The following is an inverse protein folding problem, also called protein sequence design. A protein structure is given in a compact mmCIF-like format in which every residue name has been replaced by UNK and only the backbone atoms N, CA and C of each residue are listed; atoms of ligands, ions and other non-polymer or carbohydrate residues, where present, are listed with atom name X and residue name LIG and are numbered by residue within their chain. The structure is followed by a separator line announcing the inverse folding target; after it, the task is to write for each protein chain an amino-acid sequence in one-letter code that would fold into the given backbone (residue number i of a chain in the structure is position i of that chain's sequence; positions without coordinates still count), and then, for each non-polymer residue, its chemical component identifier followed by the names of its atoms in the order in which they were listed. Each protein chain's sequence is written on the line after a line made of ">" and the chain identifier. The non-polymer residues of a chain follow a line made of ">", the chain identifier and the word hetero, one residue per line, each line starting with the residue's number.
data_IF_086829085637
#
_entry.id   IF_086829085637
#
_cell.length_a   1.000
_cell.length_b   1.000
_cell.length_c   1.000
_cell.angle_alpha   90.00
_cell.angle_beta   90.00
_cell.angle_gamma   90.00
#
_symmetry.space_group_name_H-M   'P 1'
#
loop_
_entity.id
_entity.type
_entity.pdbx_description
1 polymer ?
#
# COMPACT_ATOMS: atom_id res chain seq x y z
N UNK A 1 14.96 18.85 -26.72
CA UNK A 1 15.63 17.91 -25.74
C UNK A 1 14.39 17.34 -24.82
N UNK A 2 14.08 15.89 -24.91
CA UNK A 2 13.21 14.85 -24.87
C UNK A 2 13.68 14.57 -23.32
N UNK A 3 13.10 15.11 -22.08
CA UNK A 3 13.12 14.49 -20.95
C UNK A 3 12.99 12.63 -20.75
N UNK A 4 13.40 12.12 -20.99
CA UNK A 4 13.42 10.41 -20.64
C UNK A 4 13.20 10.66 -19.11
N UNK A 5 12.14 10.38 -18.75
CA UNK A 5 11.82 10.45 -17.33
C UNK A 5 12.31 8.91 -16.85
N UNK A 6 13.12 7.91 -17.30
CA UNK A 6 13.54 6.58 -16.81
C UNK A 6 13.39 6.54 -15.49
N UNK A 7 12.20 5.68 -14.85
CA UNK A 7 12.62 5.55 -13.66
C UNK A 7 13.85 4.65 -12.89
N UNK A 8 14.26 5.27 -12.20
CA UNK A 8 15.60 4.56 -11.87
C UNK A 8 15.20 3.51 -11.08
N UNK A 9 15.27 2.23 -11.76
CA UNK A 9 15.49 0.64 -11.08
C UNK A 9 15.96 0.59 -9.58
N UNK A 10 15.16 0.37 -8.93
CA UNK A 10 15.48 0.71 -7.22
C UNK A 10 16.42 -0.26 -6.95
N UNK A 11 17.53 -0.16 -6.73
CA UNK A 11 18.68 -1.47 -5.99
C UNK A 11 17.78 -2.56 -5.27
N UNK A 12 17.66 -3.61 -5.36
CA UNK A 12 16.96 -4.44 -4.40
C UNK A 12 18.19 -4.73 -3.26
N UNK A 13 17.24 -3.90 -1.82
CA UNK A 13 16.99 -3.09 -0.98
C UNK A 13 17.16 -4.64 -0.27
N UNK A 14 17.99 -5.35 0.36
CA UNK A 14 18.20 -6.48 1.33
C UNK A 14 16.75 -6.81 2.17
N UNK A 15 16.51 -7.92 2.21
CA UNK A 15 15.71 -8.43 3.68
C UNK A 15 14.12 -8.71 2.98
N UNK A 16 13.83 -9.99 2.86
CA UNK A 16 12.61 -10.30 4.00
C UNK A 16 11.72 -9.60 4.42
N UNK A 17 12.13 -8.52 5.38
CA UNK A 17 11.68 -8.42 6.52
C UNK A 17 11.50 -7.01 6.22
N UNK A 18 12.10 -6.20 5.02
CA UNK A 18 11.64 -5.30 4.15
C UNK A 18 10.63 -5.27 3.20
N UNK A 19 10.29 -6.16 2.28
CA UNK A 19 9.71 -6.69 1.55
C UNK A 19 8.51 -6.94 2.20
N UNK A 20 8.02 -7.62 3.76
CA UNK A 20 6.77 -7.59 4.58
C UNK A 20 6.71 -6.40 4.85
N UNK A 21 7.13 -5.27 5.09
CA UNK A 21 7.06 -4.25 5.36
C UNK A 21 6.34 -3.25 4.48
N UNK A 22 6.96 -3.64 3.35
CA UNK A 22 6.69 -3.25 2.32
C UNK A 22 4.43 -3.37 1.45
N UNK A 23 4.84 -4.62 1.61
CA UNK A 23 3.50 -5.08 1.79
C UNK A 23 2.40 -5.00 2.49
N UNK A 24 2.98 -4.70 3.53
CA UNK A 24 2.50 -4.10 4.61
C UNK A 24 1.94 -2.89 5.01
N UNK A 25 2.71 -1.88 4.09
CA UNK A 25 2.33 -0.16 3.45
C UNK A 25 1.13 -0.47 2.45
N UNK A 26 1.67 -1.03 1.61
CA UNK A 26 0.54 -0.96 0.87
C UNK A 26 -1.11 -1.46 1.03
N UNK A 27 -0.62 -2.81 1.76
CA UNK A 27 -2.37 -2.89 2.04
C UNK A 27 -3.09 -1.99 3.02
N UNK A 28 -2.47 -1.08 3.71
CA UNK A 28 -2.60 -0.39 4.76
C UNK A 28 -2.88 1.17 3.31
N UNK A 29 -2.13 1.28 2.50
CA UNK A 29 -2.46 2.51 1.90
C UNK A 29 -3.76 2.07 1.06
N UNK A 30 -4.15 0.48 0.43
CA UNK A 30 -5.26 0.62 -0.22
C UNK A 30 -6.52 0.54 0.62
N UNK A 31 -6.08 -0.05 1.74
CA UNK A 31 -7.40 0.09 2.44
C UNK A 31 -7.53 1.21 3.06
N UNK A 32 -6.64 2.54 3.52
CA UNK A 32 -7.20 3.94 3.35
C UNK A 32 -8.10 4.27 2.76
N UNK A 33 -7.20 4.46 0.95
CA UNK A 33 -8.23 4.57 -0.25
C UNK A 33 -9.60 3.99 -0.14
N UNK A 34 -9.82 2.99 0.21
CA UNK A 34 -11.15 2.41 -0.08
C UNK A 34 -12.04 2.68 0.80
N UNK A 35 -11.65 3.47 2.35
CA UNK A 35 -12.23 4.79 3.27
C UNK A 35 -12.47 5.71 2.79
N UNK A 36 -11.59 6.49 2.26
CA UNK A 36 -11.70 7.50 1.63
C UNK A 36 -12.44 7.56 0.19
N UNK A 37 -12.93 6.27 -0.51
CA UNK A 37 -13.85 6.46 -1.75
C UNK A 37 -14.98 5.91 -1.15
N UNK A 38 -15.18 5.33 -0.21
CA UNK A 38 -16.47 5.47 0.95
C UNK A 38 -17.08 6.74 1.04
N UNK A 39 -16.41 7.31 1.48
CA UNK A 39 -16.39 8.63 2.60
C UNK A 39 -16.86 10.16 1.14
N UNK A 40 -16.30 9.28 -0.40
CA UNK A 40 -16.67 10.51 -1.50
C UNK A 40 -18.07 9.66 -2.28
N UNK A 41 -18.60 9.08 -2.00
CA UNK A 41 -19.47 8.06 -2.40
C UNK A 41 -19.37 7.33 -4.09
N UNK A 42 -17.72 6.75 -3.96
CA UNK A 42 -17.40 6.14 -4.91
C UNK A 42 -17.40 4.61 -4.14
N UNK A 43 -18.69 4.76 -4.30
CA UNK A 43 -18.89 3.03 -3.82
C UNK A 43 -18.49 1.43 -4.60
N UNK A 44 -18.52 1.60 -6.12
CA UNK A 44 -17.66 0.96 -7.03
C UNK A 44 -16.42 0.65 -6.64
N UNK A 45 -15.75 1.91 -6.54
CA UNK A 45 -14.00 1.88 -6.70
C UNK A 45 -13.95 1.26 -4.70
N UNK A 46 -14.47 1.66 -4.16
CA UNK A 46 -14.32 1.26 -2.74
C UNK A 46 -14.38 -0.17 -2.98
N UNK A 47 -15.09 -1.22 -3.10
CA UNK A 47 -15.50 -2.14 -3.41
C UNK A 47 -14.06 -2.98 -4.44
N UNK A 48 -14.06 -1.89 -4.94
CA UNK A 48 -12.56 -2.80 -6.28
C UNK A 48 -11.42 -2.38 -5.48
N UNK A 49 -11.14 -1.75 -4.44
CA UNK A 49 -9.73 -1.39 -3.57
C UNK A 49 -10.27 -2.18 -2.33
N UNK A 50 -11.34 -2.68 -1.72
CA UNK A 50 -11.69 -3.32 -1.01
C UNK A 50 -11.08 -5.60 -1.43
N UNK A 51 -11.43 -5.30 -2.93
CA UNK A 51 -10.98 -6.75 -3.56
C UNK A 51 -9.71 -7.14 -4.05
N UNK A 52 -8.81 -5.74 -3.93
CA UNK A 52 -7.57 -5.82 -4.38
C UNK A 52 -6.68 -5.58 -3.12
N UNK A 53 -6.92 -5.63 -1.95
CA UNK A 53 -6.24 -5.55 -0.67
C UNK A 53 -5.94 -6.73 -0.57
N UNK A 54 -4.46 -7.00 -0.66
CA UNK A 54 -3.58 -8.40 0.26
C UNK A 54 -4.31 -8.64 1.62
N UNK A 55 -4.47 -9.70 1.81
CA UNK A 55 -4.76 -10.37 2.73
C UNK A 55 -3.66 -10.36 3.94
N UNK A 56 -3.58 -8.73 5.04
CA UNK A 56 -2.51 -8.53 5.75
C UNK A 56 -3.21 -8.40 7.32
N UNK A 57 -2.50 -9.85 7.73
CA UNK A 57 -3.24 -9.82 9.28
C UNK A 57 -3.09 -8.29 9.93
N UNK A 58 -3.62 -7.47 10.18
CA UNK A 58 -3.80 -6.30 10.54
C UNK A 58 -4.54 -4.87 10.33
N UNK A 59 -4.78 -4.42 11.14
CA UNK A 59 -5.36 -3.01 10.59
C UNK A 59 -4.66 -1.69 10.68
N UNK A 60 -3.16 -2.39 11.74
CA UNK A 60 -2.47 -1.18 12.68
C UNK A 60 -1.42 -0.80 11.14
N UNK A 61 -1.38 0.62 11.19
CA UNK A 61 -0.17 1.15 11.02
C UNK A 61 1.30 0.33 10.77
N UNK A 62 1.97 -0.12 9.86
CA UNK A 62 3.53 -0.30 9.99
C UNK A 62 3.94 -0.07 11.11
N UNK A 63 4.39 1.52 11.09
CA UNK A 63 4.88 2.11 12.25
C UNK A 63 4.56 1.46 13.64
N UNK A 64 3.07 1.33 13.92
CA UNK A 64 3.04 0.94 15.08
C UNK A 64 2.95 -0.33 15.52
N UNK A 65 3.46 -1.45 14.49
CA UNK A 65 4.37 -2.71 15.28
C UNK A 65 5.46 -2.44 15.66
N UNK A 66 5.79 -1.29 15.00
CA UNK A 66 7.53 -1.23 15.19
C UNK A 66 8.12 -1.07 16.42
N UNK A 67 6.83 -0.94 17.18
CA UNK A 67 7.11 0.05 18.58
C UNK A 67 7.15 -0.92 20.02
N UNK A 68 6.04 -1.96 19.96
CA UNK A 68 6.06 -3.26 20.67
C UNK A 68 7.10 -4.14 20.85
#
# INVERSE_FOLDING_TARGET
>A
MTHDTEWPAAEPHCGQEQAATEAGWLAWCIRYLANEARRSGFEDTAAALDAAAPIADGDERPADRLRD
#
